data_IF_232781389700
#
_entry.id   IF_232781389700
#
_cell.length_a   1.000
_cell.length_b   1.000
_cell.length_c   1.000
_cell.angle_alpha   90.00
_cell.angle_beta   90.00
_cell.angle_gamma   90.00
#
_symmetry.space_group_name_H-M   'P 1'
#
loop_
_entity.id
_entity.type
_entity.pdbx_description
1 polymer ?
#
# COMPACT_ATOMS: atom_id res chain seq x y z
N UNK A 1 2.99 -11.31 60.70
CA UNK A 1 2.85 -12.37 60.14
C UNK A 1 1.86 -12.04 58.81
N UNK A 2 2.12 -11.64 57.35
CA UNK A 2 1.32 -10.93 56.97
C UNK A 2 1.28 -11.82 55.43
N UNK A 3 0.11 -13.10 55.35
CA UNK A 3 0.26 -13.78 54.42
C UNK A 3 0.31 -13.17 52.78
N UNK A 4 0.91 -13.15 52.06
CA UNK A 4 0.85 -12.78 50.87
C UNK A 4 0.15 -13.96 49.94
N UNK A 5 -1.00 -13.81 49.68
CA UNK A 5 -1.34 -14.43 48.70
C UNK A 5 -0.47 -13.99 46.45
N UNK A 6 -0.49 -15.27 46.46
CA UNK A 6 0.39 -15.38 45.22
C UNK A 6 -0.93 -14.92 44.08
N UNK A 7 -0.97 -13.64 43.36
CA UNK A 7 -1.35 -13.40 41.92
C UNK A 7 -1.11 -14.28 41.32
N UNK A 8 -2.57 -15.25 41.29
CA UNK A 8 -2.56 -16.44 39.79
C UNK A 8 -2.70 -14.73 38.45
N UNK A 9 -1.97 -14.39 37.49
CA UNK A 9 -1.67 -14.66 36.21
C UNK A 9 -2.79 -15.03 35.50
N UNK A 10 -4.22 -15.46 35.40
CA UNK A 10 -4.45 -16.47 34.07
C UNK A 10 -3.99 -15.96 32.92
N UNK A 11 -3.43 -16.98 32.38
CA UNK A 11 -2.87 -17.05 30.65
C UNK A 11 -4.07 -16.43 29.88
N UNK A 12 -4.44 -15.34 28.78
CA UNK A 12 -4.93 -14.36 28.37
C UNK A 12 -5.27 -15.63 27.12
N UNK A 13 -6.61 -16.02 27.23
CA UNK A 13 -7.11 -16.99 26.78
C UNK A 13 -7.00 -16.96 25.49
N UNK A 14 -6.50 -17.66 24.37
CA UNK A 14 -6.05 -17.12 23.24
C UNK A 14 -7.88 -17.32 22.50
N UNK A 15 -8.19 -16.52 21.71
CA UNK A 15 -9.01 -15.99 21.12
C UNK A 15 -9.32 -16.85 20.00
N UNK A 16 -10.09 -17.92 19.88
CA UNK A 16 -10.39 -18.86 18.49
C UNK A 16 -11.41 -18.65 17.96
N UNK A 17 -11.08 -17.17 17.27
CA UNK A 17 -11.79 -16.65 16.07
C UNK A 17 -11.61 -17.61 15.51
N UNK A 18 -12.17 -18.38 14.89
CA UNK A 18 -12.82 -18.74 13.72
C UNK A 18 -13.05 -17.93 12.97
N UNK A 19 -12.37 -16.72 12.15
CA UNK A 19 -13.31 -15.86 10.93
C UNK A 19 -13.76 -16.52 10.26
N UNK A 20 -14.93 -16.83 9.59
CA UNK A 20 -15.73 -17.16 9.01
C UNK A 20 -15.71 -16.62 7.55
N UNK A 21 -14.98 -15.68 7.61
CA UNK A 21 -14.95 -14.83 6.28
C UNK A 21 -13.26 -14.34 5.86
N UNK A 22 -12.70 -14.67 5.36
CA UNK A 22 -11.45 -14.94 4.91
C UNK A 22 -11.51 -13.90 3.82
N UNK A 23 -10.23 -12.87 3.77
CA UNK A 23 -9.80 -12.03 2.69
C UNK A 23 -9.93 -12.44 1.61
N UNK A 24 -10.72 -11.53 0.42
CA UNK A 24 -10.83 -12.51 -0.76
C UNK A 24 -9.86 -12.19 -1.60
N UNK A 25 -9.13 -10.67 -1.33
CA UNK A 25 -7.85 -10.20 -2.13
C UNK A 25 -6.90 -9.46 -1.24
N UNK A 26 -5.70 -10.09 -1.14
CA UNK A 26 -4.63 -9.14 -0.41
C UNK A 26 -4.14 -7.97 -1.42
N UNK A 27 -4.14 -6.64 -1.22
CA UNK A 27 -4.64 -5.48 -2.60
C UNK A 27 -2.77 -4.83 -1.98
N UNK A 28 -1.68 -5.89 -1.10
CA UNK A 28 -0.77 -5.07 -1.15
C UNK A 28 0.42 -5.84 -0.08
N UNK A 29 0.63 -6.52 -1.40
CA UNK A 29 2.05 -7.70 -1.38
C UNK A 29 3.17 -7.81 -2.38
N UNK A 30 4.18 -7.01 -1.60
CA UNK A 30 5.39 -6.75 -2.30
C UNK A 30 6.01 -8.26 -3.03
N UNK A 31 6.78 -8.18 -3.81
CA UNK A 31 7.41 -9.18 -4.11
C UNK A 31 8.93 -8.94 -4.78
N UNK A 32 10.00 -9.29 -4.75
CA UNK A 32 11.50 -8.90 -4.30
C UNK A 32 12.44 -9.35 -5.77
N UNK A 33 12.90 -9.54 -6.55
CA UNK A 33 13.74 -9.92 -7.30
C UNK A 33 14.57 -10.36 -6.92
N UNK A 34 15.57 -11.69 -6.97
CA UNK A 34 16.90 -11.89 -6.21
C UNK A 34 17.79 -11.08 -6.23
N UNK A 35 18.20 -9.81 -7.46
CA UNK A 35 18.97 -9.05 -7.29
C UNK A 35 18.88 -7.38 -6.81
N UNK A 36 17.39 -7.50 -6.61
CA UNK A 36 17.31 -6.50 -5.49
C UNK A 36 17.34 -6.58 -4.01
N UNK A 37 17.01 -7.99 -4.00
CA UNK A 37 17.66 -8.44 -1.94
C UNK A 37 18.84 -8.22 -2.44
N UNK A 38 19.64 -8.89 -3.20
CA UNK A 38 20.65 -8.81 -2.98
C UNK A 38 21.70 -7.51 -3.16
N UNK A 39 21.07 -6.40 -3.80
CA UNK A 39 21.60 -4.85 -3.72
C UNK A 39 21.45 -4.62 -2.04
N UNK A 40 20.23 -4.77 -1.54
CA UNK A 40 19.64 -4.38 -0.80
C UNK A 40 20.27 -4.82 0.89
N UNK A 41 20.83 -6.30 0.77
CA UNK A 41 21.71 -7.01 1.61
C UNK A 41 23.15 -5.94 1.80
N UNK A 42 23.97 -5.90 0.00
CA UNK A 42 24.58 -5.41 0.05
C UNK A 42 24.88 -3.77 0.33
N UNK A 43 23.40 -3.10 1.02
CA UNK A 43 23.13 -1.81 1.53
C UNK A 43 23.01 -1.53 3.16
N UNK A 44 23.04 -3.02 3.60
CA UNK A 44 23.00 -3.33 4.76
C UNK A 44 21.77 -3.97 5.63
N UNK A 45 20.61 -3.35 4.67
CA UNK A 45 19.56 -3.76 4.79
C UNK A 45 18.59 -4.83 5.73
N UNK A 46 18.42 -5.10 6.65
CA UNK A 46 18.60 -6.54 7.28
C UNK A 46 17.09 -7.46 6.81
N UNK A 47 17.27 -8.69 6.48
CA UNK A 47 16.74 -9.51 6.08
C UNK A 47 15.99 -10.56 7.20
N UNK A 48 15.10 -10.76 7.85
CA UNK A 48 14.74 -11.78 8.84
C UNK A 48 14.43 -13.24 8.69
N UNK A 49 13.60 -13.04 7.44
CA UNK A 49 13.56 -14.55 6.56
C UNK A 49 14.49 -15.17 5.38
N UNK A 50 14.10 -16.19 5.10
CA UNK A 50 15.19 -16.81 3.78
C UNK A 50 14.80 -16.25 2.65
N UNK A 51 15.65 -15.73 1.44
CA UNK A 51 15.22 -15.11 0.39
C UNK A 51 13.98 -15.49 -0.64
N UNK A 52 13.57 -17.03 -0.15
CA UNK A 52 12.49 -17.21 -1.15
C UNK A 52 11.16 -16.68 -0.05
N UNK A 53 11.15 -16.61 0.64
CA UNK A 53 10.04 -15.51 1.86
C UNK A 53 9.38 -14.45 0.84
N UNK A 54 10.61 -13.62 0.01
CA UNK A 54 10.50 -12.20 -0.59
C UNK A 54 10.24 -12.62 -1.81
N UNK A 55 10.92 -13.76 -2.84
CA UNK A 55 11.07 -13.46 -3.86
C UNK A 55 10.51 -14.49 -4.71
N UNK A 56 10.16 -15.69 -3.88
CA UNK A 56 9.52 -17.08 -4.09
C UNK A 56 8.02 -16.69 -4.67
N UNK A 57 7.22 -16.78 -5.63
CA UNK A 57 5.94 -16.44 -5.27
C UNK A 57 5.15 -17.50 -4.96
N UNK A 58 5.51 -18.89 -5.38
CA UNK A 58 4.90 -20.07 -4.40
C UNK A 58 4.96 -20.13 -2.84
N UNK A 59 6.03 -19.22 -2.42
CA UNK A 59 6.13 -19.47 -0.77
C UNK A 59 5.34 -18.16 -0.41
N UNK A 60 5.36 -16.97 -1.21
CA UNK A 60 4.75 -15.99 -1.27
C UNK A 60 2.92 -16.50 -0.94
N UNK A 61 2.54 -17.23 -2.20
CA UNK A 61 0.90 -17.98 -2.35
C UNK A 61 0.70 -18.29 -1.19
N UNK A 62 1.77 -19.27 -0.68
CA UNK A 62 1.54 -20.24 0.89
C UNK A 62 1.04 -19.68 1.85
N UNK A 63 2.05 -18.34 2.10
CA UNK A 63 2.04 -17.76 3.15
C UNK A 63 0.84 -16.67 3.45
N UNK A 64 0.29 -16.44 2.19
CA UNK A 64 -1.02 -15.32 2.33
C UNK A 64 -2.35 -15.94 2.17
N UNK A 65 -2.49 -17.13 1.50
CA UNK A 65 -3.16 -18.20 1.44
C UNK A 65 -4.74 -17.32 1.29
N UNK A 66 -4.63 -16.59 0.13
CA UNK A 66 -5.97 -15.54 0.01
C UNK A 66 -6.34 -16.49 -1.40
N UNK A 67 -7.22 -15.97 -1.81
CA UNK A 67 -7.95 -16.41 -3.28
C UNK A 67 -7.28 -15.21 -4.67
N UNK A 68 -6.63 -14.15 -3.95
CA UNK A 68 -5.98 -13.53 -4.99
C UNK A 68 -4.80 -12.66 -4.25
N UNK A 69 -3.70 -12.33 -4.99
CA UNK A 69 -3.01 -11.16 -4.12
C UNK A 69 -2.39 -10.08 -5.22
N UNK A 70 -2.16 -8.96 -5.14
CA UNK A 70 -2.04 -7.91 -6.00
C UNK A 70 -0.25 -7.80 -6.08
N UNK A 71 0.41 -8.06 -7.00
CA UNK A 71 2.10 -8.30 -6.59
C UNK A 71 2.43 -6.92 -6.79
N UNK A 72 3.19 -6.10 -5.85
CA UNK A 72 3.41 -4.59 -5.97
C UNK A 72 5.28 -4.32 -6.76
N UNK A 73 5.69 -4.11 -7.37
CA UNK A 73 7.04 -3.61 -8.08
C UNK A 73 7.49 -2.97 -6.81
N UNK A 74 8.69 -2.99 -6.80
CA UNK A 74 9.55 -2.36 -6.06
C UNK A 74 10.61 -1.78 -7.36
N UNK A 75 10.42 -1.01 -8.11
CA UNK A 75 11.27 -1.05 -9.13
C UNK A 75 11.52 0.80 -9.08
N UNK A 76 10.33 1.53 -8.30
CA UNK A 76 10.53 2.65 -7.74
C UNK A 76 11.52 3.14 -6.85
N UNK A 77 12.48 2.19 -6.50
CA UNK A 77 13.37 1.81 -5.36
C UNK A 77 14.97 2.28 -5.85
N UNK A 78 15.34 1.99 -7.53
CA UNK A 78 16.36 2.04 -7.79
C UNK A 78 16.28 3.65 -8.51
N UNK A 79 15.66 4.41 -9.01
CA UNK A 79 15.38 5.66 -8.59
C UNK A 79 15.61 6.44 -7.76
N UNK A 80 15.62 6.12 -6.57
CA UNK A 80 15.59 6.61 -4.81
C UNK A 80 17.06 7.40 -5.04
N UNK A 81 17.05 8.33 -4.24
CA UNK A 81 18.18 9.30 -4.22
C UNK A 81 18.81 8.53 -2.84
N UNK A 82 18.02 7.58 -1.97
CA UNK A 82 18.33 7.19 -0.84
C UNK A 82 19.30 5.72 -0.85
N UNK A 83 18.99 5.23 -1.94
CA UNK A 83 19.74 3.81 -2.50
C UNK A 83 21.20 4.51 -3.18
N UNK A 84 21.07 5.63 -3.81
CA UNK A 84 22.56 5.77 -3.82
C UNK A 84 23.06 6.15 -5.54
N UNK A 85 21.79 6.48 -6.76
CA UNK A 85 21.89 6.64 -7.79
C UNK A 85 22.92 5.47 -8.45
N UNK A 86 21.69 4.43 -9.37
CA UNK A 86 22.63 3.29 -10.19
C UNK A 86 22.88 4.00 -11.86
N UNK A 87 23.94 3.68 -11.93
CA UNK A 87 24.20 4.31 -13.49
C UNK A 87 23.66 3.30 -14.59
N UNK A 88 22.73 2.24 -14.13
CA UNK A 88 22.20 1.24 -15.39
C UNK A 88 20.49 1.13 -14.78
N UNK A 89 20.50 2.70 -13.94
CA UNK A 89 19.04 2.64 -13.28
C UNK A 89 17.93 2.15 -14.31
N UNK A 90 17.13 3.09 -15.30
CA UNK A 90 16.38 1.94 -16.51
C UNK A 90 16.56 0.60 -16.02
N UNK A 91 17.82 -0.14 -16.36
CA UNK A 91 17.95 -1.12 -16.78
C UNK A 91 17.39 -1.80 -15.86
N UNK A 92 17.65 -1.64 -14.41
CA UNK A 92 17.21 -2.11 -12.98
C UNK A 92 15.80 -2.13 -12.97
N UNK A 93 15.00 -1.15 -13.22
CA UNK A 93 13.39 -0.71 -13.26
C UNK A 93 12.71 -1.27 -14.45
N UNK A 94 13.54 -1.93 -15.09
CA UNK A 94 12.57 -2.98 -16.36
C UNK A 94 12.77 -4.43 -15.99
N UNK A 95 13.81 -4.48 -15.56
CA UNK A 95 14.08 -5.71 -14.97
C UNK A 95 12.82 -6.79 -13.55
N UNK A 96 13.17 -5.25 -12.38
CA UNK A 96 12.45 -5.46 -11.75
C UNK A 96 10.51 -5.82 -11.74
N UNK A 97 10.39 -4.77 -13.06
CA UNK A 97 9.04 -4.98 -13.64
C UNK A 97 8.49 -6.19 -14.07
N UNK A 98 9.50 -6.56 -14.99
CA UNK A 98 9.61 -8.10 -15.94
C UNK A 98 9.62 -9.36 -14.85
N UNK A 99 10.47 -8.75 -13.83
CA UNK A 99 10.33 -10.39 -12.28
C UNK A 99 8.91 -10.84 -11.72
N UNK A 100 8.39 -9.17 -11.81
CA UNK A 100 6.89 -9.36 -11.15
C UNK A 100 5.69 -9.61 -12.14
N UNK A 101 5.97 -9.77 -13.31
CA UNK A 101 5.49 -9.56 -14.24
C UNK A 101 5.62 -10.90 -14.38
N UNK A 102 6.68 -11.44 -14.44
CA UNK A 102 6.69 -13.16 -14.99
C UNK A 102 6.47 -14.26 -14.01
N UNK A 103 6.33 -13.42 -12.19
CA UNK A 103 6.04 -14.32 -11.39
C UNK A 103 3.91 -14.19 -11.50
N UNK A 104 3.46 -13.03 -12.07
CA UNK A 104 1.65 -12.89 -12.24
C UNK A 104 2.25 -14.35 -13.18
N UNK A 105 2.72 -14.24 -13.82
CA UNK A 105 2.48 -15.38 -15.56
C UNK A 105 2.30 -16.76 -14.98
N UNK A 106 2.85 -17.10 -14.03
CA UNK A 106 3.41 -18.29 -12.80
C UNK A 106 1.86 -18.63 -12.78
N UNK A 107 1.11 -17.82 -12.03
CA UNK A 107 -0.16 -17.94 -11.16
C UNK A 107 -1.61 -17.41 -11.81
N UNK A 108 -1.88 -17.60 -12.95
CA UNK A 108 -3.00 -16.72 -14.23
C UNK A 108 -4.03 -17.11 -13.07
N UNK A 109 -5.31 -15.32 -12.75
CA UNK A 109 -6.03 -15.66 -11.86
C UNK A 109 -6.16 -16.02 -10.61
N UNK A 110 -5.22 -16.09 -9.93
CA UNK A 110 -4.45 -15.52 -8.44
C UNK A 110 -3.91 -14.51 -7.99
N UNK A 111 -2.88 -13.93 -9.03
CA UNK A 111 -1.92 -12.97 -9.09
C UNK A 111 -2.35 -11.89 -10.43
N UNK A 112 -1.86 -10.37 -9.57
CA UNK A 112 -1.84 -9.52 -10.70
C UNK A 112 -0.88 -8.55 -10.33
N UNK A 113 -0.10 -8.05 -11.46
CA UNK A 113 1.22 -7.66 -10.98
C UNK A 113 0.82 -5.80 -11.51
N UNK A 114 1.31 -5.07 -10.36
CA UNK A 114 1.50 -3.79 -10.89
C UNK A 114 3.04 -3.52 -10.94
N UNK A 115 3.12 -2.53 -11.80
CA UNK A 115 4.45 -1.83 -12.60
C UNK A 115 4.84 -0.81 -11.88
N UNK A 116 6.27 -0.41 -11.33
CA UNK A 116 6.46 0.72 -10.76
C UNK A 116 7.58 1.40 -11.26
N UNK A 117 7.30 2.77 -11.31
CA UNK A 117 7.91 3.85 -11.93
C UNK A 117 7.89 4.73 -10.88
N UNK A 118 9.47 5.64 -11.07
CA UNK A 118 9.10 7.16 -10.59
C UNK A 118 9.03 7.90 -11.73
N UNK A 119 7.70 8.41 -11.33
CA UNK A 119 7.08 9.52 -12.55
C UNK A 119 7.91 10.41 -13.07
N UNK A 120 9.38 11.09 -11.94
CA UNK A 120 10.05 12.32 -12.40
C UNK A 120 11.15 12.11 -13.47
N UNK A 121 11.07 10.69 -13.90
CA UNK A 121 12.16 10.09 -14.87
C UNK A 121 11.68 10.14 -16.19
N UNK A 122 12.57 10.41 -16.99
CA UNK A 122 11.87 10.78 -18.89
C UNK A 122 11.59 9.60 -19.38
N UNK A 123 12.17 8.88 -18.77
CA UNK A 123 11.71 7.18 -19.27
C UNK A 123 10.36 6.75 -18.59
N UNK A 124 9.90 7.17 -17.63
CA UNK A 124 8.10 6.97 -16.86
C UNK A 124 7.48 6.43 -17.94
N UNK A 125 7.08 7.15 -18.76
CA UNK A 125 6.07 7.00 -19.73
C UNK A 125 6.23 5.32 -20.75
N UNK A 126 7.32 5.63 -21.35
CA UNK A 126 8.01 4.39 -22.22
C UNK A 126 8.13 3.15 -21.08
N UNK A 127 8.49 3.14 -20.04
CA UNK A 127 8.23 1.77 -19.22
C UNK A 127 7.49 1.74 -18.77
N UNK A 128 6.06 2.49 -18.57
CA UNK A 128 4.47 2.56 -18.41
C UNK A 128 4.11 1.87 -19.57
N UNK A 129 4.18 1.89 -20.69
CA UNK A 129 3.97 1.49 -22.03
C UNK A 129 4.30 -0.23 -22.40
N UNK A 130 5.31 -0.10 -22.23
CA UNK A 130 5.98 -1.40 -21.99
C UNK A 130 5.73 -2.58 -20.78
N UNK A 131 5.22 -1.77 -20.14
CA UNK A 131 4.62 -3.03 -18.67
C UNK A 131 3.28 -2.93 -19.77
N UNK A 132 2.25 -2.05 -20.22
CA UNK A 132 1.20 -2.33 -20.41
C UNK A 132 1.10 -3.13 -21.99
N UNK A 133 2.35 -3.10 -22.17
CA UNK A 133 1.95 -3.51 -24.00
C UNK A 133 2.84 -4.49 -24.04
N UNK A 134 3.90 -5.09 -23.50
CA UNK A 134 4.55 -6.73 -23.50
C UNK A 134 4.58 -6.85 -22.08
N UNK A 135 4.54 -6.65 -20.85
CA UNK A 135 4.39 -7.88 -19.73
C UNK A 135 2.93 -7.34 -19.19
N UNK A 136 2.13 -6.54 -20.13
CA UNK A 136 0.39 -6.64 -19.24
C UNK A 136 0.14 -6.62 -18.24
N UNK A 137 0.80 -5.79 -17.47
CA UNK A 137 0.72 -5.55 -16.26
C UNK A 137 -0.93 -5.00 -15.83
N UNK A 138 -1.23 -5.17 -14.59
CA UNK A 138 -2.54 -5.27 -14.36
C UNK A 138 -2.89 -3.65 -13.83
N UNK A 139 -1.79 -2.77 -13.02
CA UNK A 139 -1.86 -1.53 -12.19
C UNK A 139 -0.27 -1.05 -12.84
N UNK A 140 -0.67 0.06 -11.84
CA UNK A 140 0.39 1.11 -11.62
C UNK A 140 0.65 1.49 -10.16
N UNK A 141 1.89 1.19 -9.69
CA UNK A 141 2.40 1.78 -8.23
C UNK A 141 3.28 3.00 -8.54
N UNK A 142 3.26 3.79 -7.55
CA UNK A 142 3.42 5.25 -7.53
C UNK A 142 3.71 5.08 -5.98
N UNK A 143 5.00 5.65 -5.55
CA UNK A 143 5.61 5.98 -4.66
C UNK A 143 6.22 7.31 -4.35
N UNK A 144 5.88 8.30 -3.33
CA UNK A 144 6.43 9.78 -3.89
C UNK A 144 6.90 10.42 -2.66
N UNK A 145 6.96 9.02 -1.54
CA UNK A 145 8.39 9.06 -0.51
C UNK A 145 9.13 8.90 -1.45
N UNK A 146 9.83 7.75 -1.65
CA UNK A 146 10.56 7.25 -2.49
C UNK A 146 11.58 7.65 -3.39
N UNK A 147 10.86 8.72 -4.64
CA UNK A 147 10.81 9.62 -5.50
C UNK A 147 10.87 11.24 -5.15
N UNK A 148 10.68 11.05 -3.86
CA UNK A 148 10.69 12.71 -3.40
C UNK A 148 9.74 13.24 -4.19
N UNK A 149 8.58 13.12 -4.77
CA UNK A 149 7.48 13.75 -5.43
C UNK A 149 7.11 14.60 -4.81
N UNK A 150 6.43 15.83 -4.95
CA UNK A 150 6.12 17.01 -4.52
C UNK A 150 4.87 17.55 -5.35
N UNK A 151 3.91 17.65 -5.32
CA UNK A 151 2.87 17.96 -6.33
C UNK A 151 2.60 19.62 -5.83
N UNK A 152 3.70 19.98 -4.53
CA UNK A 152 3.90 21.46 -4.95
C UNK A 152 4.68 22.25 -5.83
N UNK A 153 5.32 21.29 -6.28
CA UNK A 153 6.39 21.77 -7.17
C UNK A 153 6.24 21.92 -8.80
N UNK A 154 5.56 22.68 -9.14
CA UNK A 154 5.28 22.67 -10.99
C UNK A 154 5.50 21.79 -11.61
N UNK A 155 6.92 21.38 -11.82
CA UNK A 155 7.56 20.57 -12.48
C UNK A 155 7.04 18.91 -12.03
N UNK A 156 6.99 18.24 -11.15
CA UNK A 156 6.45 17.17 -10.43
C UNK A 156 5.23 17.00 -11.01
N UNK A 157 4.25 18.17 -9.95
CA UNK A 157 2.89 18.05 -10.90
C UNK A 157 2.32 17.86 -12.08
N UNK A 158 3.19 18.55 -13.07
CA UNK A 158 3.19 18.49 -14.47
C UNK A 158 3.63 17.35 -15.00
N UNK A 159 4.29 16.18 -14.42
CA UNK A 159 4.66 14.91 -14.82
C UNK A 159 3.88 13.48 -14.05
N UNK A 160 3.78 13.99 -12.91
CA UNK A 160 2.55 12.89 -12.02
C UNK A 160 1.17 13.12 -12.86
N UNK A 161 0.57 14.10 -13.11
CA UNK A 161 -0.38 14.48 -13.77
C UNK A 161 -0.21 13.79 -15.50
N UNK A 162 1.19 13.63 -15.87
CA UNK A 162 1.02 13.21 -17.38
C UNK A 162 0.67 11.39 -17.10
N UNK A 163 1.43 10.83 -16.10
CA UNK A 163 0.84 9.89 -15.59
C UNK A 163 -0.52 9.44 -14.77
N UNK A 164 -0.97 9.90 -14.57
CA UNK A 164 -2.46 9.55 -14.18
C UNK A 164 -3.36 9.76 -15.56
N UNK A 165 -3.00 10.28 -16.51
CA UNK A 165 -3.64 10.57 -17.87
C UNK A 165 -3.29 9.58 -18.66
N UNK A 166 -1.96 8.97 -18.63
CA UNK A 166 -1.85 7.46 -19.05
C UNK A 166 -2.72 6.45 -18.25
N UNK A 167 -2.64 6.76 -17.08
CA UNK A 167 -3.84 5.07 -16.41
C UNK A 167 -4.55 5.36 -16.84
N UNK A 168 -5.52 6.25 -16.82
CA UNK A 168 -6.86 6.79 -16.84
C UNK A 168 -7.20 6.23 -18.18
N UNK A 169 -6.61 6.55 -19.47
CA UNK A 169 -6.78 6.45 -20.96
C UNK A 169 -6.43 4.56 -21.29
N UNK A 170 -5.90 4.50 -20.73
CA UNK A 170 -5.63 2.60 -20.47
C UNK A 170 -6.46 1.98 -19.65
N UNK A 171 -6.94 3.07 -18.76
CA UNK A 171 -7.55 1.97 -17.57
C UNK A 171 -7.15 0.93 -16.53
N UNK A 172 -6.12 1.35 -16.37
CA UNK A 172 -5.06 0.95 -15.39
C UNK A 172 -5.15 1.47 -13.82
N UNK A 173 -5.45 0.87 -13.39
CA UNK A 173 -5.70 1.19 -11.62
C UNK A 173 -4.39 1.38 -11.21
N UNK A 174 -4.08 2.64 -10.21
CA UNK A 174 -3.03 3.26 -9.30
C UNK A 174 -3.15 2.58 -8.20
N UNK A 175 -2.35 1.97 -7.69
CA UNK A 175 -1.23 2.12 -6.05
C UNK A 175 -0.48 3.42 -5.97
N UNK A 176 -1.14 4.47 -4.93
CA UNK A 176 -0.58 5.40 -4.86
C UNK A 176 -0.22 5.43 -3.31
N UNK A 177 1.40 5.61 -3.07
CA UNK A 177 1.92 5.87 -1.77
C UNK A 177 1.96 7.57 -2.31
N UNK A 178 1.10 8.22 -0.93
CA UNK A 178 1.14 9.52 -1.39
C UNK A 178 1.98 10.39 -0.70
N UNK A 179 2.19 9.86 0.35
CA UNK A 179 3.03 10.40 1.73
C UNK A 179 4.09 10.96 1.04
N UNK A 180 5.19 11.89 1.10
CA UNK A 180 6.12 12.47 0.25
C UNK A 180 7.07 12.78 1.23
N UNK A 181 6.97 12.84 2.53
CA UNK A 181 7.89 12.54 4.28
C UNK A 181 8.27 14.23 4.22
N UNK A 182 8.17 15.13 3.45
CA UNK A 182 7.88 16.82 3.53
C UNK A 182 6.90 16.77 5.00
N UNK A 183 7.65 17.97 5.20
CA UNK A 183 6.80 18.11 6.88
C UNK A 183 5.84 18.99 6.25
N UNK A 184 5.46 19.44 5.55
CA UNK A 184 4.29 20.19 5.01
C UNK A 184 2.95 19.49 4.25
N UNK A 185 3.65 18.08 4.15
CA UNK A 185 2.38 17.01 3.73
C UNK A 185 1.40 17.21 4.11
N UNK A 186 0.30 17.44 3.48
CA UNK A 186 -1.37 16.74 4.26
C UNK A 186 -2.32 17.32 3.16
N UNK A 187 -3.22 18.46 3.78
CA UNK A 187 -3.95 19.26 2.79
C UNK A 187 -3.73 20.04 1.49
N UNK A 188 -2.58 20.82 1.48
CA UNK A 188 -2.22 20.53 0.26
C UNK A 188 -1.96 20.33 -0.99
N UNK A 189 -1.15 18.79 -0.27
CA UNK A 189 -1.24 17.89 -1.63
C UNK A 189 -2.79 17.40 -2.17
N UNK A 190 -3.05 17.32 -0.71
CA UNK A 190 -4.66 16.43 -1.50
C UNK A 190 -5.55 17.39 -2.33
N UNK A 191 -5.82 18.92 -1.69
CA UNK A 191 -5.84 19.83 -2.87
C UNK A 191 -5.38 19.90 -4.33
N UNK A 192 -3.73 19.47 -4.78
CA UNK A 192 -3.38 19.41 -5.68
C UNK A 192 -3.85 18.05 -6.03
N UNK A 193 -4.15 17.15 -5.69
CA UNK A 193 -4.25 15.99 -6.05
C UNK A 193 -5.93 15.33 -7.13
N UNK A 194 -6.45 16.61 -5.77
CA UNK A 194 -7.87 16.33 -6.47
C UNK A 194 -8.16 17.53 -7.15
N UNK A 195 -7.70 19.05 -7.43
CA UNK A 195 -8.34 20.42 -8.00
C UNK A 195 -7.55 19.97 -9.27
N UNK A 196 -6.10 19.46 -9.54
CA UNK A 196 -5.09 20.08 -10.29
C UNK A 196 -5.11 18.43 -11.52
N UNK A 197 -5.39 17.22 -10.56
CA UNK A 197 -5.01 15.95 -11.21
C UNK A 197 -6.56 15.34 -11.23
N UNK A 198 -7.23 14.69 -10.63
CA UNK A 198 -8.42 14.47 -10.46
C UNK A 198 -9.60 15.16 -11.49
N UNK A 199 -9.92 16.31 -10.94
CA UNK A 199 -11.07 16.97 -10.93
C UNK A 199 -11.36 16.82 -13.02
N UNK A 200 -10.39 16.98 -13.69
CA UNK A 200 -10.68 16.89 -14.87
C UNK A 200 -9.98 15.90 -15.74
N UNK A 201 -9.71 14.69 -14.68
CA UNK A 201 -9.46 13.20 -15.43
C UNK A 201 -10.33 12.78 -15.99
N UNK A 202 -10.40 11.18 -17.03
CA UNK A 202 -11.67 10.50 -17.16
C UNK A 202 -11.46 9.52 -15.63
N UNK A 203 -12.42 8.73 -15.69
CA UNK A 203 -12.50 7.60 -14.82
C UNK A 203 -11.53 6.88 -14.20
N UNK A 204 -11.00 6.74 -12.90
CA UNK A 204 -9.72 6.42 -13.07
C UNK A 204 -10.12 5.14 -11.42
N UNK A 205 -9.60 3.83 -11.05
CA UNK A 205 -9.55 3.27 -10.08
C UNK A 205 -8.11 3.70 -9.30
N UNK A 206 -9.08 4.16 -8.37
CA UNK A 206 -6.85 4.70 -6.86
C UNK A 206 -7.36 4.04 -5.91
N UNK A 207 -5.78 3.69 -5.46
CA UNK A 207 -6.21 3.04 -4.36
C UNK A 207 -5.09 3.53 -3.09
N UNK A 208 -5.12 4.46 -2.53
CA UNK A 208 -3.90 5.14 -2.04
C UNK A 208 -3.74 4.24 -0.34
N UNK A 209 -2.41 4.24 -0.57
CA UNK A 209 -1.79 3.36 0.49
C UNK A 209 -1.33 3.70 1.89
N UNK A 210 -1.71 2.96 3.00
CA UNK A 210 -1.38 2.84 4.26
C UNK A 210 -2.11 4.58 4.94
N UNK A 211 -3.71 4.50 4.24
CA UNK A 211 -4.32 5.50 4.34
C UNK A 211 -3.99 7.34 4.38
N UNK A 212 -2.68 7.23 3.52
CA UNK A 212 -1.90 8.41 2.60
C UNK A 212 -0.58 8.65 3.28
N UNK A 213 -0.47 7.73 4.18
CA UNK A 213 0.85 8.32 4.85
C UNK A 213 2.14 7.06 4.58
N UNK A 214 3.14 6.92 5.61
CA UNK A 214 3.83 5.85 5.25
C UNK A 214 3.77 4.62 6.31
N UNK A 215 2.77 4.59 7.04
CA UNK A 215 2.46 3.45 7.73
C UNK A 215 1.85 4.17 9.53
N UNK A 216 1.16 3.59 10.12
CA UNK A 216 0.66 3.61 11.38
C UNK A 216 -0.27 4.56 11.21
N UNK A 217 -0.75 5.30 12.49
CA UNK A 217 -1.88 6.14 12.37
C UNK A 217 -1.80 7.18 13.24
N UNK A 218 -0.92 8.48 12.76
CA UNK A 218 -0.35 9.21 13.67
C UNK A 218 -1.50 10.56 13.50
N UNK A 219 -0.93 11.34 13.73
CA UNK A 219 -1.02 13.29 13.82
C UNK A 219 -1.35 13.35 12.17
N UNK A 220 0.11 13.07 11.41
CA UNK A 220 0.09 13.27 10.00
C UNK A 220 -1.07 12.62 9.08
N UNK A 221 -1.52 11.65 9.75
CA UNK A 221 -2.32 10.69 8.69
C UNK A 221 -3.73 11.33 9.15
N UNK A 222 -4.18 11.29 10.11
CA UNK A 222 -5.33 11.45 10.56
C UNK A 222 -5.74 12.88 9.85
N UNK A 223 -4.39 14.09 9.77
CA UNK A 223 -4.50 15.49 8.95
C UNK A 223 -4.41 14.90 7.35
N UNK A 224 -3.99 14.26 6.98
CA UNK A 224 -4.40 13.51 5.24
C UNK A 224 -5.59 13.58 5.39
N UNK A 225 -6.21 12.08 6.32
CA UNK A 225 -7.24 12.01 6.33
C UNK A 225 -8.81 12.40 6.24
N UNK A 226 -8.45 13.81 7.12
CA UNK A 226 -9.36 14.64 7.17
C UNK A 226 -9.59 15.72 5.90
N UNK A 227 -8.62 15.91 5.49
CA UNK A 227 -8.29 16.75 3.92
C UNK A 227 -9.28 16.17 2.91
N UNK A 228 -9.29 14.98 3.11
CA UNK A 228 -9.68 13.58 2.10
C UNK A 228 -10.89 13.86 2.02
N UNK A 229 -10.90 13.52 3.04
CA UNK A 229 -12.98 13.60 3.61
C UNK A 229 -13.55 14.94 3.23
N UNK A 230 -13.05 15.98 3.72
CA UNK A 230 -13.08 17.05 3.28
C UNK A 230 -13.50 17.29 1.85
N UNK A 231 -12.85 17.06 0.97
CA UNK A 231 -12.77 17.01 -0.35
C UNK A 231 -13.77 15.86 -1.43
N UNK A 232 -13.98 14.79 -0.52
CA UNK A 232 -15.03 13.93 -0.69
C UNK A 232 -16.27 14.04 -0.75
N UNK A 233 -16.52 14.90 0.60
CA UNK A 233 -18.15 15.54 0.82
C UNK A 233 -18.24 17.21 0.08
N UNK A 234 -17.28 17.56 -0.71
CA UNK A 234 -17.55 19.19 -1.17
C UNK A 234 -17.06 18.91 -2.90
N UNK A 235 -16.26 17.87 -3.16
CA UNK A 235 -16.34 17.89 -4.69
C UNK A 235 -16.66 17.02 -5.03
N UNK A 236 -17.79 17.68 -5.99
CA UNK A 236 -18.88 16.27 -6.92
C UNK A 236 -17.96 15.67 -7.89
N UNK A 237 -16.83 15.88 -8.41
CA UNK A 237 -16.37 15.36 -9.35
C UNK A 237 -15.53 14.13 -8.97
N UNK A 238 -15.22 14.03 -7.56
CA UNK A 238 -14.69 12.42 -6.73
C UNK A 238 -15.31 11.17 -7.58
N UNK A 239 -16.68 11.74 -7.47
CA UNK A 239 -17.88 10.40 -7.32
C UNK A 239 -17.68 9.82 -8.83
N UNK A 240 -17.15 10.08 -10.03
CA UNK A 240 -17.06 9.48 -10.96
C UNK A 240 -15.54 8.31 -11.25
N UNK A 241 -15.13 8.77 -9.95
CA UNK A 241 -13.55 7.77 -10.01
C UNK A 241 -14.17 6.67 -8.44
N UNK A 242 -13.14 5.68 -8.49
CA UNK A 242 -13.24 4.82 -7.49
C UNK A 242 -12.08 5.07 -6.77
N UNK A 243 -12.16 5.43 -5.28
CA UNK A 243 -11.28 5.81 -4.69
C UNK A 243 -11.38 5.21 -3.48
N UNK A 244 -10.20 4.22 -3.26
CA UNK A 244 -9.98 3.30 -2.15
C UNK A 244 -8.94 4.09 -1.32
N UNK A 245 -8.92 3.25 -0.01
CA UNK A 245 -7.71 3.51 1.12
C UNK A 245 -7.33 2.62 1.59
N UNK A 246 -6.07 1.90 1.12
CA UNK A 246 -5.66 0.50 1.87
C UNK A 246 -4.88 0.67 2.90
N UNK A 247 -5.51 0.31 4.30
CA UNK A 247 -5.48 -0.14 5.69
C UNK A 247 -3.76 -0.57 5.82
N UNK A 248 -3.42 -1.40 5.05
CA UNK A 248 -2.27 -1.89 5.20
C UNK A 248 -0.93 -1.52 5.94
N UNK A 249 -0.33 -1.94 7.09
CA UNK A 249 0.42 -1.30 7.74
C UNK A 249 -0.10 -0.24 8.75
N UNK A 250 -1.19 0.20 8.64
CA UNK A 250 -2.24 1.32 9.67
C UNK A 250 -2.59 0.47 10.64
N UNK A 251 -2.71 -0.39 10.78
CA UNK A 251 -3.24 -0.93 12.69
C UNK A 251 -2.09 -1.73 13.11
N UNK A 252 -1.07 -1.17 13.11
CA UNK A 252 0.22 -1.90 13.74
C UNK A 252 -0.27 -2.39 15.09
N UNK A 253 -0.49 -3.96 15.43
CA UNK A 253 0.44 -4.31 16.43
C UNK A 253 1.46 -4.37 17.22
N UNK A 254 2.22 -3.98 16.34
CA UNK A 254 4.00 -4.30 17.11
C UNK A 254 4.51 -3.05 15.88
N UNK A 255 5.85 -2.72 16.63
CA UNK A 255 6.59 -1.69 16.12
C UNK A 255 7.07 -2.32 14.87
N UNK A 256 7.49 -1.56 13.64
CA UNK A 256 7.72 -1.63 12.78
C UNK A 256 8.62 -0.44 11.67
N UNK A 257 9.91 -0.82 10.94
CA UNK A 257 10.02 -0.09 9.91
C UNK A 257 10.59 1.60 10.66
N UNK A 258 10.56 1.57 12.03
CA UNK A 258 10.60 3.13 12.85
C UNK A 258 8.91 3.60 13.31
N UNK A 259 7.94 3.12 12.65
CA UNK A 259 6.68 3.34 12.85
C UNK A 259 5.85 2.40 14.09
N UNK A 260 5.80 3.10 15.26
CA UNK A 260 5.48 2.60 16.54
C UNK A 260 4.00 1.91 16.66
N UNK A 261 3.89 0.66 16.98
CA UNK A 261 2.40 0.26 17.44
C UNK A 261 1.61 1.34 17.78
N UNK A 262 0.09 0.90 17.28
CA UNK A 262 -1.48 1.87 18.39
C UNK A 262 -1.10 1.10 19.57
N UNK A 263 -1.66 2.39 20.17
CA UNK A 263 -2.42 1.96 21.36
C UNK A 263 -3.57 1.60 21.58
N UNK A 264 -4.38 1.23 22.28
CA UNK A 264 -5.85 0.90 22.55
C UNK A 264 -7.01 2.54 22.17
N UNK A 265 -6.68 3.48 22.61
CA UNK A 265 -7.05 4.52 22.54
C UNK A 265 -7.04 4.69 20.81
N UNK A 266 -5.60 4.44 20.34
CA UNK A 266 -5.69 5.07 18.73
C UNK A 266 -6.23 3.80 18.01
N UNK A 267 -6.52 2.90 18.24
CA UNK A 267 -7.40 1.74 17.63
C UNK A 267 -8.95 1.96 17.60
N UNK A 268 -9.45 2.97 18.95
CA UNK A 268 -10.77 3.25 18.68
C UNK A 268 -10.52 4.55 17.75
N UNK A 269 -10.13 5.64 17.40
CA UNK A 269 -9.88 6.70 16.66
C UNK A 269 -9.73 5.94 15.45
N UNK A 270 -9.04 5.10 15.29
CA UNK A 270 -8.89 4.55 13.73
C UNK A 270 -10.12 3.92 13.27
N UNK A 271 -11.02 3.05 14.21
CA UNK A 271 -12.40 2.69 13.59
C UNK A 271 -13.25 4.02 13.41
N UNK A 272 -12.95 5.47 14.15
CA UNK A 272 -14.36 6.15 13.66
C UNK A 272 -13.74 6.66 12.56
N UNK A 273 -12.37 6.70 11.98
CA UNK A 273 -11.91 6.94 10.56
C UNK A 273 -12.57 6.24 9.37
N UNK A 274 -12.27 4.98 9.70
CA UNK A 274 -12.96 3.92 9.09
C UNK A 274 -14.27 3.62 8.54
N UNK A 275 -15.11 4.15 9.66
CA UNK A 275 -16.55 4.34 9.44
C UNK A 275 -17.15 5.83 9.22
N UNK A 276 -16.10 6.72 9.11
CA UNK A 276 -15.95 8.27 8.49
C UNK A 276 -16.25 7.78 6.82
N UNK A 277 -14.83 7.35 6.48
CA UNK A 277 -14.53 6.90 5.03
C UNK A 277 -15.96 6.10 4.30
N UNK A 278 -16.02 5.27 5.20
CA UNK A 278 -17.14 4.00 5.02
C UNK A 278 -16.18 3.13 4.67
N UNK A 279 -16.79 1.66 5.38
CA UNK A 279 -15.71 0.57 5.21
C UNK A 279 -15.81 -0.01 3.88
N UNK A 280 -16.69 0.05 2.94
CA UNK A 280 -16.73 0.43 1.35
C UNK A 280 -15.51 0.67 0.31
N UNK A 281 -15.03 1.99 1.35
CA UNK A 281 -13.69 2.61 0.59
C UNK A 281 -12.74 1.77 1.32
N UNK A 282 -12.64 1.24 2.26
CA UNK A 282 -11.23 0.59 2.62
C UNK A 282 -11.09 -0.76 2.24
N UNK A 283 -9.76 -0.79 1.74
CA UNK A 283 -9.34 -1.64 0.50
C UNK A 283 -8.76 -2.70 1.52
N UNK A 284 -8.54 -4.22 1.53
CA UNK A 284 -7.42 -4.76 2.46
C UNK A 284 -6.02 -4.98 1.92
N UNK A 285 -5.06 -4.68 2.53
CA UNK A 285 -4.14 -4.86 1.99
C UNK A 285 -2.75 -5.32 3.27
N UNK A 286 -1.97 -6.19 3.15
CA UNK A 286 -1.26 -6.84 4.54
C UNK A 286 0.32 -5.93 4.80
N UNK A 287 0.56 -5.31 3.33
CA UNK A 287 2.29 -4.81 3.22
C UNK A 287 3.01 -6.32 2.97
N UNK A 288 2.67 -7.47 2.85
CA UNK A 288 3.60 -8.61 3.04
C UNK A 288 4.91 -8.01 2.57
N UNK A 289 5.75 -8.08 3.27
CA UNK A 289 5.92 -9.32 4.20
C UNK A 289 5.56 -8.84 5.69
N UNK A 290 5.23 -7.68 6.16
CA UNK A 290 4.95 -7.42 7.47
C UNK A 290 4.03 -7.89 8.02
N UNK A 291 2.71 -8.41 7.61
CA UNK A 291 2.13 -9.16 7.63
C UNK A 291 1.52 -10.18 6.92
N UNK A 292 1.10 -11.63 7.34
CA UNK A 292 0.38 -12.22 6.64
C UNK A 292 -1.29 -11.57 6.61
N UNK A 293 -2.14 -12.26 5.50
CA UNK A 293 -3.18 -11.69 5.93
C UNK A 293 -4.08 -12.79 6.65
N UNK A 294 -3.73 -13.92 7.20
CA UNK A 294 -4.79 -14.17 8.43
C UNK A 294 -4.12 -13.06 9.75
N UNK A 295 -3.22 -13.25 10.10
CA UNK A 295 -2.83 -12.39 10.86
C UNK A 295 -3.33 -10.84 11.40
N UNK A 296 -3.17 -10.37 9.89
CA UNK A 296 -3.42 -9.12 9.57
C UNK A 296 -4.55 -8.65 9.85
N UNK A 297 -6.10 -9.56 9.44
CA UNK A 297 -7.39 -10.05 9.62
C UNK A 297 -7.58 -10.04 11.42
N UNK A 298 -6.90 -10.49 11.96
CA UNK A 298 -6.98 -10.92 13.44
C UNK A 298 -7.18 -9.96 13.81
N UNK A 299 -5.77 -8.97 14.12
CA UNK A 299 -5.91 -7.81 14.18
C UNK A 299 -6.65 -7.07 14.05
N UNK A 300 -7.32 -6.60 12.51
CA UNK A 300 -8.42 -5.63 12.51
C UNK A 300 -9.63 -6.01 13.53
N UNK A 301 -9.99 -7.19 13.07
CA UNK A 301 -10.88 -8.37 14.20
C UNK A 301 -10.94 -7.89 15.29
N UNK A 302 -9.78 -7.90 16.04
CA UNK A 302 -9.75 -8.17 17.70
C UNK A 302 -10.06 -6.65 17.78
N UNK A 303 -8.75 -6.28 17.09
CA UNK A 303 -8.51 -4.44 17.67
C UNK A 303 -9.37 -3.13 17.11
N UNK A 304 -9.95 -3.44 16.20
CA UNK A 304 -10.48 -2.36 15.57
C UNK A 304 -12.31 -2.43 16.17
N UNK A 305 -12.46 -3.65 16.45
CA UNK A 305 -13.91 -3.87 16.95
C UNK A 305 -15.42 -3.64 16.16
N UNK A 306 -14.51 -3.70 15.14
CA UNK A 306 -15.48 -3.83 13.97
C UNK A 306 -16.57 -4.38 13.76
N UNK A 307 -17.72 -4.24 13.23
CA UNK A 307 -18.91 -5.37 13.07
C UNK A 307 -18.61 -6.48 11.76
N UNK A 308 -19.21 -7.25 11.96
CA UNK A 308 -19.42 -8.61 10.67
C UNK A 308 -19.41 -7.94 9.29
N UNK A 309 -20.84 -7.31 9.36
CA UNK A 309 -20.79 -6.17 8.16
C UNK A 309 -19.45 -5.46 7.42
N UNK A 310 -19.11 -4.61 8.76
CA UNK A 310 -17.83 -3.72 8.32
C UNK A 310 -17.08 -4.61 7.72
N UNK A 311 -16.72 -5.71 8.53
CA UNK A 311 -15.26 -6.72 8.33
C UNK A 311 -15.08 -6.91 7.05
N UNK A 312 -16.47 -7.75 6.54
CA UNK A 312 -16.98 -8.11 5.69
C UNK A 312 -16.79 -7.14 4.18
N UNK A 313 -17.21 -5.71 4.29
CA UNK A 313 -17.06 -4.49 3.40
C UNK A 313 -15.58 -4.80 2.90
N UNK A 314 -14.57 -4.41 4.08
CA UNK A 314 -13.37 -4.36 3.93
C UNK A 314 -12.53 -5.79 2.97
N UNK A 315 -12.87 -6.81 3.92
CA UNK A 315 -12.40 -8.34 3.35
C UNK A 315 -12.52 -8.28 2.05
N UNK A 316 -13.86 -8.34 1.23
CA UNK A 316 -14.52 -7.75 0.08
C UNK A 316 -14.09 -6.85 -0.87
N UNK A 317 -13.82 -6.12 -0.49
CA UNK A 317 -13.19 -4.82 -1.52
C UNK A 317 -12.01 -4.81 -2.61
N UNK A 318 -12.09 -5.09 -3.44
CA UNK A 318 -11.48 -5.32 -4.59
C UNK A 318 -10.53 -4.29 -5.45
#
# INVERSE_FOLDING_TARGET
MLLTAPFCVEPAKAFDLAIEIKPQTDGHVHILSPELIKIWKGLGIPFSRPDEYYSDIGAILSNTAVRRIDLISMAHVFSSEEFGGFKNERELVEKENSYVAAARDKHPGKTRAFCSVDPLRDYALDELERCRTTLRTDGIKLHHNANQVYLTVPGHLAKVKRVFQFAADNRLPILLHFDNSHRRFGKPDVDLLVGSILKDLKPIDMRIAHFGTSGGFDQRTRGFLNAFIDQLATEPTLKKHRITFDISAVALDKDSEGVRRLTVEEFGVLRRYIQRLGPERIAFGTDYPLYTPAEYAAILKGRLGLTDREMRSILKNK
#
